data_IF_773573179105
#
_entry.id   IF_773573179105
#
_cell.length_a   1.000
_cell.length_b   1.000
_cell.length_c   1.000
_cell.angle_alpha   90.00
_cell.angle_beta   90.00
_cell.angle_gamma   90.00
#
_symmetry.space_group_name_H-M   'P 1'
#
loop_
_entity.id
_entity.type
_entity.pdbx_description
1 polymer ?
#
# COMPACT_ATOMS: atom_id res chain seq x y z
N UNK A 1 -32.40 -57.76 -3.78
CA UNK A 1 -31.81 -57.66 -2.11
C UNK A 1 -30.95 -55.87 -2.30
N UNK A 2 -31.06 -55.38 -1.13
CA UNK A 2 -30.04 -54.86 -0.12
C UNK A 2 -29.23 -54.84 0.39
N UNK A 3 -27.87 -54.32 0.22
CA UNK A 3 -27.13 -54.11 1.38
C UNK A 3 -25.97 -53.27 1.43
N UNK A 4 -25.81 -51.75 1.79
CA UNK A 4 -25.12 -52.01 2.90
C UNK A 4 -23.52 -50.46 2.61
N UNK A 5 -23.68 -49.62 2.44
CA UNK A 5 -23.30 -48.62 3.76
C UNK A 5 -21.64 -48.69 4.24
N UNK A 6 -21.11 -47.61 4.40
CA UNK A 6 -20.63 -46.93 5.39
C UNK A 6 -19.23 -47.08 5.30
N UNK A 7 -18.42 -46.27 4.69
CA UNK A 7 -17.13 -45.89 5.07
C UNK A 7 -17.16 -44.54 6.16
N UNK A 8 -16.49 -45.34 6.96
CA UNK A 8 -16.40 -44.49 8.58
C UNK A 8 -14.91 -44.40 8.49
N UNK A 9 -14.39 -42.80 9.06
CA UNK A 9 -13.56 -43.01 10.23
C UNK A 9 -12.33 -42.27 9.16
N UNK A 10 -11.86 -41.24 9.21
CA UNK A 10 -10.33 -40.44 10.40
C UNK A 10 -10.40 -39.55 10.08
N UNK A 11 -10.89 -38.68 10.81
CA UNK A 11 -10.63 -36.66 10.83
C UNK A 11 -10.06 -36.60 12.17
N UNK A 12 -9.32 -36.82 13.08
CA UNK A 12 -8.89 -36.57 14.33
C UNK A 12 -7.30 -37.04 14.87
N UNK A 13 -6.57 -36.15 13.77
CA UNK A 13 -5.06 -36.08 14.33
C UNK A 13 -4.22 -35.12 13.74
N UNK A 14 -4.05 -34.56 14.43
CA UNK A 14 -2.83 -33.13 14.30
C UNK A 14 -3.19 -32.12 15.63
N UNK A 15 -3.06 -32.26 16.50
CA UNK A 15 -2.16 -31.29 17.93
C UNK A 15 -1.68 -32.26 18.75
N UNK A 16 -0.31 -31.99 18.05
CA UNK A 16 0.89 -32.67 18.58
C UNK A 16 2.39 -31.79 18.16
N UNK A 17 2.48 -30.81 19.45
CA UNK A 17 3.73 -30.18 19.07
C UNK A 17 3.76 -28.63 19.54
N UNK A 18 4.44 -28.67 21.11
CA UNK A 18 4.86 -27.34 21.90
C UNK A 18 4.62 -27.42 23.28
N UNK A 19 4.73 -28.45 23.80
CA UNK A 19 4.65 -27.96 25.34
C UNK A 19 6.62 -28.50 25.71
N UNK A 20 7.08 -26.76 25.51
CA UNK A 20 8.39 -26.95 26.27
C UNK A 20 8.78 -25.42 25.93
N UNK A 21 8.99 -24.30 27.31
CA UNK A 21 9.38 -23.12 27.86
C UNK A 21 8.20 -22.22 28.13
N UNK A 22 7.24 -22.78 29.14
CA UNK A 22 6.80 -22.05 30.13
C UNK A 22 7.57 -22.60 31.54
N UNK A 23 8.46 -22.34 31.87
CA UNK A 23 9.27 -22.32 33.30
C UNK A 23 11.03 -21.34 33.07
N UNK A 24 10.40 -20.16 33.12
CA UNK A 24 11.39 -19.02 33.48
C UNK A 24 11.50 -17.52 33.94
N UNK A 25 10.17 -16.97 34.11
CA UNK A 25 9.81 -15.90 34.24
C UNK A 25 9.14 -15.63 35.60
N UNK A 26 8.63 -16.60 36.55
CA UNK A 26 7.81 -16.62 37.60
C UNK A 26 8.91 -16.31 38.62
N UNK A 27 9.66 -15.61 38.41
CA UNK A 27 10.59 -15.45 39.64
C UNK A 27 10.95 -13.31 39.43
N UNK A 28 10.68 -13.26 38.22
CA UNK A 28 10.94 -11.94 37.74
C UNK A 28 9.30 -10.68 38.35
N UNK A 29 8.16 -11.35 38.56
CA UNK A 29 7.63 -10.34 38.09
C UNK A 29 7.07 -9.95 40.15
N UNK A 30 7.68 -10.16 41.38
CA UNK A 30 7.89 -9.56 42.18
C UNK A 30 8.23 -8.14 42.37
N UNK A 31 8.94 -7.91 41.88
CA UNK A 31 9.77 -6.31 42.36
C UNK A 31 9.71 -4.85 40.95
N UNK A 32 8.47 -5.50 39.91
CA UNK A 32 8.64 -4.41 39.32
C UNK A 32 6.92 -3.82 39.85
N UNK A 33 6.71 -2.18 40.06
CA UNK A 33 5.53 -1.72 40.36
C UNK A 33 4.75 -2.19 39.04
N UNK A 34 3.52 -2.10 39.18
CA UNK A 34 2.32 -2.15 38.51
C UNK A 34 2.23 -0.92 37.61
N UNK A 35 2.74 -0.79 36.88
CA UNK A 35 2.56 0.17 35.70
C UNK A 35 2.39 -0.12 34.24
N UNK A 36 1.59 -0.75 34.21
CA UNK A 36 0.63 -0.41 32.63
C UNK A 36 1.13 -1.28 32.04
N UNK A 37 0.63 -2.52 31.68
CA UNK A 37 0.84 -3.75 30.95
C UNK A 37 -0.62 -3.50 29.90
N UNK A 38 -0.11 -2.06 28.84
CA UNK A 38 -0.93 -2.16 28.19
C UNK A 38 -1.58 -3.13 26.97
N UNK A 39 -2.92 -2.86 26.66
CA UNK A 39 -3.76 -4.51 26.41
C UNK A 39 -2.90 -4.77 24.93
N UNK A 40 -2.09 -5.78 25.35
CA UNK A 40 -1.17 -6.75 24.60
C UNK A 40 -2.46 -7.36 23.50
N UNK A 41 -3.42 -7.71 23.19
CA UNK A 41 -3.91 -8.21 22.24
C UNK A 41 -4.57 -6.77 21.75
N UNK A 42 -4.46 -5.32 22.00
CA UNK A 42 -5.18 -4.26 20.82
C UNK A 42 -3.79 -3.66 20.41
N UNK A 43 -2.13 -4.01 20.87
CA UNK A 43 -1.23 -3.75 20.40
C UNK A 43 -0.58 -4.90 19.16
N UNK A 44 -1.39 -6.08 19.46
CA UNK A 44 -1.08 -7.01 18.38
C UNK A 44 -1.97 -6.85 16.89
N UNK A 45 -3.28 -6.65 17.59
CA UNK A 45 -4.25 -6.03 16.30
C UNK A 45 -3.33 -4.81 15.44
N UNK A 46 -3.00 -3.77 16.16
CA UNK A 46 -2.31 -2.76 15.15
C UNK A 46 -1.69 -2.85 14.61
N UNK A 47 -0.33 -4.32 14.89
CA UNK A 47 0.64 -4.65 14.62
C UNK A 47 0.09 -5.67 13.48
N UNK A 48 -0.66 -6.66 13.39
CA UNK A 48 -1.44 -7.00 12.51
C UNK A 48 -1.30 -6.19 11.15
N UNK A 49 -2.60 -5.05 11.76
CA UNK A 49 -2.89 -4.32 10.48
C UNK A 49 -2.06 -3.34 9.94
N UNK A 50 -0.77 -3.35 11.02
CA UNK A 50 0.56 -2.68 10.32
C UNK A 50 1.44 -3.48 8.75
N UNK A 51 1.18 -5.18 9.83
CA UNK A 51 2.07 -5.60 8.82
C UNK A 51 1.67 -6.10 7.53
N UNK A 52 0.25 -6.45 7.52
CA UNK A 52 -0.65 -6.79 6.34
C UNK A 52 -0.95 -5.12 5.22
N UNK A 53 -0.82 -4.31 6.27
CA UNK A 53 -0.74 -3.18 4.69
C UNK A 53 0.82 -2.79 4.56
N UNK A 54 1.77 -3.14 4.80
CA UNK A 54 2.83 -3.31 4.31
C UNK A 54 3.22 -4.41 3.49
N UNK A 55 2.74 -5.65 3.83
CA UNK A 55 2.46 -6.67 2.83
C UNK A 55 1.52 -6.43 1.59
N UNK A 56 0.67 -5.53 1.50
CA UNK A 56 0.22 -5.20 0.27
C UNK A 56 0.53 -3.99 -0.45
N UNK A 57 0.89 -2.71 0.25
CA UNK A 57 1.98 -1.79 -0.44
C UNK A 57 3.10 -2.92 -1.34
N UNK A 58 3.89 -3.62 -0.88
CA UNK A 58 5.06 -4.98 -1.70
C UNK A 58 4.08 -5.37 -2.53
N UNK A 59 3.23 -5.76 -2.72
CA UNK A 59 2.25 -6.74 -3.77
C UNK A 59 1.80 -5.55 -4.58
N UNK A 60 1.28 -4.58 -4.44
CA UNK A 60 1.07 -3.32 -5.34
C UNK A 60 1.99 -2.63 -5.72
N UNK A 61 3.32 -2.35 -5.09
CA UNK A 61 4.24 -1.81 -5.94
C UNK A 61 5.05 -2.80 -7.15
N UNK A 62 4.52 -4.14 -6.29
CA UNK A 62 5.41 -5.34 -7.72
C UNK A 62 4.71 -5.08 -8.85
N UNK A 63 3.38 -5.17 -8.40
CA UNK A 63 2.02 -5.22 -9.73
C UNK A 63 2.15 -3.82 -10.56
N UNK A 64 2.09 -2.83 -10.06
CA UNK A 64 2.72 -1.84 -10.84
C UNK A 64 3.46 -1.96 -11.73
N UNK A 65 5.14 -2.18 -10.85
CA UNK A 65 6.15 -2.16 -11.96
C UNK A 65 6.17 -3.45 -12.89
N UNK A 66 5.64 -4.57 -12.88
CA UNK A 66 5.11 -5.41 -13.25
C UNK A 66 4.56 -5.27 -15.00
N UNK A 67 3.71 -4.04 -14.57
CA UNK A 67 2.34 -3.46 -15.54
C UNK A 67 3.52 -2.46 -16.67
N UNK A 68 4.44 -1.58 -15.70
CA UNK A 68 5.34 -0.87 -16.65
C UNK A 68 5.83 -1.34 -17.51
N UNK A 69 7.10 -2.69 -16.93
CA UNK A 69 7.90 -3.48 -18.01
C UNK A 69 6.62 -4.08 -18.80
N UNK A 70 5.62 -4.55 -18.73
CA UNK A 70 4.95 -4.74 -19.72
C UNK A 70 4.70 -3.86 -21.08
N UNK A 71 4.35 -2.60 -20.23
CA UNK A 71 3.90 -1.24 -21.48
C UNK A 71 4.80 -1.12 -22.50
N UNK A 72 6.64 -1.20 -21.67
CA UNK A 72 7.82 -1.01 -22.21
C UNK A 72 8.07 0.74 -22.63
N UNK A 73 8.57 0.72 -23.83
CA UNK A 73 9.11 2.31 -24.59
C UNK A 73 7.35 2.62 -24.60
N UNK A 74 6.30 2.07 -24.92
CA UNK A 74 5.13 2.78 -25.20
C UNK A 74 4.51 3.30 -23.48
N UNK A 75 4.77 2.96 -22.46
CA UNK A 75 4.46 3.80 -21.36
C UNK A 75 4.54 4.99 -21.17
N UNK A 76 5.72 5.31 -21.50
CA UNK A 76 5.32 7.37 -22.01
C UNK A 76 4.68 7.84 -22.77
N UNK A 77 4.78 7.09 -23.82
CA UNK A 77 3.76 7.45 -24.76
C UNK A 77 2.29 7.64 -24.32
N UNK A 78 2.18 6.65 -23.71
CA UNK A 78 0.80 6.15 -23.21
C UNK A 78 -0.34 6.89 -22.11
N UNK A 79 1.09 7.72 -21.44
CA UNK A 79 0.42 8.84 -20.56
C UNK A 79 0.51 9.91 -21.12
N UNK A 80 1.59 10.24 -21.92
CA UNK A 80 1.83 11.97 -22.24
C UNK A 80 0.93 11.93 -23.59
N UNK A 81 0.18 10.92 -24.01
CA UNK A 81 -0.50 11.62 -25.17
C UNK A 81 -1.31 12.61 -25.52
N UNK A 82 -1.94 13.20 -24.40
CA UNK A 82 -3.10 14.27 -24.03
C UNK A 82 -2.09 15.26 -23.22
N UNK A 83 -1.23 15.63 -23.23
CA UNK A 83 -0.39 16.47 -22.80
C UNK A 83 -0.03 17.58 -23.88
N UNK A 84 0.08 18.79 -23.52
CA UNK A 84 0.33 19.79 -24.30
C UNK A 84 1.65 19.41 -25.05
N UNK A 85 2.36 20.15 -25.96
CA UNK A 85 3.47 20.14 -26.93
C UNK A 85 4.95 20.45 -26.42
N UNK A 86 4.69 21.59 -25.72
CA UNK A 86 5.49 22.36 -24.68
C UNK A 86 5.65 22.09 -23.96
N UNK A 87 4.75 20.80 -23.08
CA UNK A 87 4.97 20.06 -21.76
C UNK A 87 6.33 19.71 -21.44
N UNK A 88 6.72 19.50 -19.82
CA UNK A 88 7.59 18.46 -19.44
C UNK A 88 7.16 16.99 -19.26
N UNK A 89 6.02 16.40 -19.58
CA UNK A 89 5.10 15.39 -19.01
C UNK A 89 6.52 14.10 -20.00
N UNK A 90 7.08 13.85 -20.51
CA UNK A 90 8.33 12.82 -20.87
C UNK A 90 9.00 12.81 -20.29
N UNK A 91 9.67 14.04 -19.98
CA UNK A 91 10.99 13.49 -18.31
C UNK A 91 10.23 13.43 -17.53
N UNK A 92 9.27 14.35 -17.22
CA UNK A 92 8.48 13.47 -15.42
C UNK A 92 8.26 12.05 -15.62
N UNK A 93 7.46 11.67 -16.51
CA UNK A 93 7.20 10.42 -16.81
C UNK A 93 8.14 9.41 -16.97
N UNK A 94 9.39 9.56 -17.37
CA UNK A 94 10.61 8.97 -17.31
C UNK A 94 11.27 8.91 -16.34
N UNK A 95 11.36 9.89 -15.04
CA UNK A 95 11.93 10.05 -13.81
C UNK A 95 10.84 9.04 -12.63
N UNK A 96 9.69 9.38 -13.08
CA UNK A 96 8.98 8.48 -12.24
C UNK A 96 9.16 6.79 -12.76
N UNK A 97 9.14 6.34 -14.02
CA UNK A 97 9.20 5.23 -14.32
C UNK A 97 10.50 4.90 -13.73
N UNK A 98 11.80 5.35 -14.04
CA UNK A 98 13.03 4.82 -13.56
C UNK A 98 12.69 4.54 -11.85
N UNK A 99 11.97 5.70 -10.88
CA UNK A 99 12.21 5.24 -9.76
C UNK A 99 10.85 3.95 -9.68
N UNK A 100 9.92 3.85 -10.03
CA UNK A 100 9.11 2.64 -10.39
C UNK A 100 9.96 1.46 -10.04
N UNK A 101 10.83 1.77 -11.23
CA UNK A 101 11.72 0.46 -11.64
C UNK A 101 12.14 -0.35 -10.45
N UNK A 102 12.62 0.89 -9.35
CA UNK A 102 13.35 0.40 -8.43
C UNK A 102 12.71 0.72 -6.77
N UNK A 103 11.30 0.03 -7.37
CA UNK A 103 10.34 -0.01 -6.31
C UNK A 103 9.46 1.11 -5.70
N UNK A 104 9.80 2.20 -6.55
CA UNK A 104 9.43 3.73 -5.51
C UNK A 104 8.00 4.03 -6.29
N UNK A 105 7.26 2.88 -7.02
CA UNK A 105 6.16 3.44 -7.80
C UNK A 105 4.88 4.34 -6.81
N UNK A 106 4.93 4.05 -5.88
CA UNK A 106 3.90 5.17 -4.51
C UNK A 106 4.52 6.36 -4.37
N UNK A 107 5.72 6.84 -5.12
CA UNK A 107 6.32 7.87 -4.49
C UNK A 107 6.48 8.90 -5.80
N UNK A 108 5.80 10.45 -5.83
CA UNK A 108 5.06 11.20 -6.51
C UNK A 108 6.40 12.44 -5.76
N UNK A 109 6.75 12.60 -6.96
CA UNK A 109 7.30 14.07 -6.75
C UNK A 109 6.60 15.32 -6.59
N UNK A 110 6.50 16.53 -5.77
CA UNK A 110 6.18 17.86 -5.38
C UNK A 110 6.28 18.66 -6.53
N UNK A 111 5.29 19.86 -7.42
CA UNK A 111 5.65 20.77 -7.71
C UNK A 111 5.29 22.06 -6.83
N UNK A 112 5.87 22.85 -7.09
CA UNK A 112 5.55 24.36 -6.42
C UNK A 112 4.84 24.83 -7.44
N UNK A 113 3.93 25.89 -6.85
CA UNK A 113 2.73 26.73 -7.79
C UNK A 113 2.75 28.11 -7.33
N UNK A 114 2.19 29.07 -7.82
CA UNK A 114 2.35 28.96 -9.64
C UNK A 114 3.48 28.79 -9.87
N UNK A 115 4.08 28.33 -11.21
CA UNK A 115 5.24 27.74 -11.78
C UNK A 115 5.99 29.04 -11.98
N UNK A 116 7.47 29.04 -12.04
CA UNK A 116 8.08 30.22 -12.18
C UNK A 116 8.06 31.33 -11.62
N UNK A 117 6.93 31.59 -10.19
CA UNK A 117 6.89 32.66 -9.60
C UNK A 117 8.25 32.83 -8.44
N UNK A 118 8.57 34.01 -8.02
CA UNK A 118 9.13 33.66 -6.81
C UNK A 118 8.37 33.54 -5.52
N UNK A 119 7.18 33.95 -5.34
CA UNK A 119 6.16 33.70 -4.66
C UNK A 119 5.56 32.56 -4.41
N UNK A 120 5.42 30.92 -4.53
CA UNK A 120 4.85 29.59 -4.60
C UNK A 120 4.39 28.73 -2.90
N UNK A 121 3.33 29.51 -3.06
CA UNK A 121 2.75 29.12 -1.59
C UNK A 121 2.11 27.30 -1.30
N UNK A 122 1.88 26.76 -2.84
CA UNK A 122 1.00 25.69 -2.89
C UNK A 122 2.14 24.41 -3.57
N UNK A 123 2.82 23.24 -2.61
CA UNK A 123 3.25 21.98 -2.99
C UNK A 123 2.03 20.93 -3.53
N UNK A 124 1.96 20.91 -4.70
CA UNK A 124 1.31 19.83 -5.14
C UNK A 124 2.19 18.20 -6.04
N UNK A 125 1.27 17.53 -5.37
CA UNK A 125 2.08 16.18 -6.53
C UNK A 125 2.22 16.43 -8.22
N UNK A 126 3.28 15.93 -8.65
CA UNK A 126 3.55 16.23 -9.97
C UNK A 126 2.42 15.76 -10.71
N UNK A 127 1.50 16.51 -11.65
CA UNK A 127 0.47 15.61 -11.94
C UNK A 127 0.54 14.88 -13.42
N UNK A 128 1.80 14.56 -13.60
CA UNK A 128 1.92 13.75 -15.14
C UNK A 128 2.96 12.59 -14.18
N UNK A 129 3.54 12.80 -13.32
CA UNK A 129 3.82 11.50 -12.36
C UNK A 129 2.45 10.93 -11.84
N UNK A 130 1.78 11.55 -11.05
CA UNK A 130 0.28 11.05 -10.63
C UNK A 130 -0.60 10.48 -11.56
N UNK A 131 -0.74 10.67 -12.70
CA UNK A 131 -1.31 10.35 -14.43
C UNK A 131 -0.53 8.68 -14.33
N UNK A 132 0.40 8.84 -14.34
CA UNK A 132 1.88 7.62 -14.35
C UNK A 132 1.46 6.75 -13.04
N UNK A 133 1.38 6.82 -11.95
CA UNK A 133 0.70 6.28 -11.21
C UNK A 133 -0.79 5.37 -11.06
N UNK A 134 -1.28 6.26 -11.66
CA UNK A 134 -2.67 6.04 -12.09
C UNK A 134 -2.86 5.12 -13.18
N UNK A 135 -2.21 5.19 -14.01
CA UNK A 135 -2.04 4.12 -15.70
C UNK A 135 -1.60 3.01 -14.72
N UNK A 136 -0.33 3.07 -13.97
CA UNK A 136 -0.10 1.64 -13.84
C UNK A 136 -1.47 0.73 -12.88
N UNK A 137 -1.32 1.48 -11.92
CA UNK A 137 -2.23 1.31 -10.92
C UNK A 137 -3.91 0.46 -11.65
N UNK A 138 -4.14 1.35 -12.59
CA UNK A 138 -5.56 1.12 -13.39
C UNK A 138 -5.16 -0.46 -14.20
N UNK A 139 -4.08 -0.84 -14.37
CA UNK A 139 -3.81 -1.52 -15.64
C UNK A 139 -3.17 -2.93 -14.97
N UNK A 140 -2.71 -2.72 -13.70
CA UNK A 140 -1.71 -3.80 -12.55
C UNK A 140 -3.03 -4.48 -12.02
N UNK A 141 -2.33 -6.09 -12.42
CA UNK A 141 -2.99 -7.25 -11.48
C UNK A 141 -3.87 -7.01 -9.79
N UNK A 142 -3.53 -5.97 -9.62
CA UNK A 142 -3.85 -4.79 -8.01
C UNK A 142 -4.98 -4.77 -8.12
N UNK A 143 -5.45 -4.28 -9.35
CA UNK A 143 -7.03 -3.66 -9.21
C UNK A 143 -7.99 -4.61 -9.80
N UNK A 144 -9.05 -5.27 -9.18
CA UNK A 144 -9.88 -5.98 -9.00
C UNK A 144 -10.64 -6.07 -10.57
N UNK A 145 -10.44 -4.74 -11.05
CA UNK A 145 -11.42 -4.19 -12.29
C UNK A 145 -10.86 -4.76 -13.22
N UNK A 146 -9.46 -5.28 -13.31
CA UNK A 146 -8.73 -5.97 -14.74
C UNK A 146 -8.61 -7.27 -14.17
N UNK A 147 -8.87 -7.99 -12.89
CA UNK A 147 -8.50 -9.17 -12.72
C UNK A 147 -10.17 -9.66 -13.26
N UNK A 148 -10.55 -10.63 -14.06
CA UNK A 148 -11.08 -11.57 -14.29
C UNK A 148 -11.72 -12.14 -13.43
N UNK A 149 -11.43 -12.61 -12.30
CA UNK A 149 -11.57 -13.51 -11.07
C UNK A 149 -11.99 -12.24 -10.02
N UNK A 150 -11.23 -11.34 -9.64
CA UNK A 150 -11.07 -10.47 -7.88
C UNK A 150 -13.00 -9.95 -9.20
N UNK A 151 -12.97 -9.19 -9.94
CA UNK A 151 -14.46 -8.36 -10.32
C UNK A 151 -15.27 -9.54 -10.43
N UNK A 152 -15.29 -10.65 -10.55
CA UNK A 152 -16.63 -11.56 -9.69
C UNK A 152 -17.20 -10.60 -8.78
N UNK A 153 -15.79 -11.58 -7.68
CA UNK A 153 -15.86 -11.09 -6.33
C UNK A 153 -16.50 -10.07 -5.71
N UNK A 154 -15.76 -8.98 -6.30
CA UNK A 154 -15.90 -7.32 -6.00
C UNK A 154 -17.45 -7.38 -5.28
N UNK A 155 -18.24 -7.98 -6.25
CA UNK A 155 -19.90 -7.91 -5.47
C UNK A 155 -20.37 -8.24 -4.64
N UNK A 156 -19.18 -9.26 -4.13
CA UNK A 156 -19.39 -10.04 -2.98
C UNK A 156 -18.60 -9.98 -1.35
N UNK A 157 -17.55 -9.05 -1.86
CA UNK A 157 -16.93 -8.19 -0.68
C UNK A 157 -17.53 -7.67 0.23
N UNK A 158 -18.55 -8.18 1.01
CA UNK A 158 -19.11 -6.97 1.64
C UNK A 158 -18.15 -7.20 3.23
N UNK A 159 -17.85 -6.24 3.18
CA UNK A 159 -16.42 -6.18 4.38
C UNK A 159 -15.84 -4.66 4.52
N UNK A 160 -15.77 -3.99 5.89
CA UNK A 160 -15.33 -2.66 5.90
C UNK A 160 -13.81 -2.19 5.61
N UNK A 161 -13.33 -3.42 4.81
CA UNK A 161 -11.65 -2.89 4.42
C UNK A 161 -12.03 -2.00 2.86
N UNK A 162 -11.89 -1.08 3.00
CA UNK A 162 -11.15 -0.18 2.26
C UNK A 162 -10.68 -0.86 0.81
N UNK A 163 -11.48 -0.52 -0.16
CA UNK A 163 -11.22 -0.97 -1.76
C UNK A 163 -9.79 -0.80 -2.13
N UNK A 164 -9.27 -1.77 -3.24
CA UNK A 164 -7.85 -1.74 -3.24
C UNK A 164 -6.96 -0.34 -4.22
N UNK A 165 -8.40 0.26 -4.69
CA UNK A 165 -8.04 2.07 -4.96
C UNK A 165 -8.36 2.69 -3.78
N UNK A 166 -8.70 2.31 -2.66
CA UNK A 166 -8.24 3.62 -1.44
C UNK A 166 -6.91 2.99 -0.84
N UNK A 167 -6.53 2.07 -0.93
CA UNK A 167 -5.30 1.31 -0.37
C UNK A 167 -4.18 2.03 -1.05
N UNK A 168 -4.35 1.74 -2.62
CA UNK A 168 -3.63 2.83 -3.27
C UNK A 168 -3.29 4.56 -3.20
N UNK A 169 -4.48 4.81 -2.95
CA UNK A 169 -4.41 6.29 -2.59
C UNK A 169 -3.85 6.69 -1.16
N UNK A 170 -4.07 5.99 -0.08
CA UNK A 170 -3.05 6.02 1.28
C UNK A 170 -1.92 5.44 0.87
N UNK A 171 -1.35 4.35 0.09
CA UNK A 171 0.38 4.01 -0.23
C UNK A 171 0.73 5.61 -1.18
N UNK A 172 -0.14 6.23 -1.76
CA UNK A 172 0.59 7.60 -2.42
C UNK A 172 0.77 8.36 -1.14
N UNK A 173 -0.41 8.37 -0.56
CA UNK A 173 -0.40 9.58 0.40
C UNK A 173 0.81 9.76 1.61
N UNK A 174 1.12 8.70 1.79
CA UNK A 174 1.48 7.85 3.05
C UNK A 174 3.29 8.42 2.39
N UNK A 175 3.63 7.88 0.97
CA UNK A 175 4.97 7.94 1.00
C UNK A 175 5.16 9.61 0.03
N UNK A 176 4.62 10.44 -0.14
CA UNK A 176 4.17 11.30 -1.03
C UNK A 176 3.96 12.47 0.23
N UNK A 177 3.66 12.36 1.47
CA UNK A 177 3.71 13.19 2.47
C UNK A 177 5.32 13.36 2.97
N UNK A 178 6.17 13.92 2.70
CA UNK A 178 6.99 13.98 2.89
C UNK A 178 7.33 15.51 3.41
N UNK A 179 7.36 14.86 5.32
CA UNK A 179 7.85 15.99 6.29
C UNK A 179 9.21 16.58 5.44
N UNK A 180 8.44 18.29 5.31
CA UNK A 180 9.75 18.77 4.94
C UNK A 180 10.31 19.00 6.31
N UNK A 181 11.92 18.70 6.47
CA UNK A 181 12.71 18.76 7.83
C UNK A 181 12.71 20.43 8.19
N UNK A 182 12.17 20.80 9.66
CA UNK A 182 11.94 21.81 10.37
C UNK A 182 10.71 22.77 9.92
N UNK A 183 9.69 22.02 9.70
CA UNK A 183 8.32 22.32 9.93
C UNK A 183 7.60 21.81 10.82
N UNK A 184 7.58 22.06 11.79
CA UNK A 184 6.50 22.18 12.93
C UNK A 184 5.00 21.96 12.49
N UNK A 185 4.51 20.82 12.45
CA UNK A 185 3.21 20.70 12.38
C UNK A 185 1.96 22.15 13.02
N UNK A 186 2.23 22.86 13.11
CA UNK A 186 1.73 23.86 13.82
C UNK A 186 1.83 24.95 12.48
N UNK A 187 3.14 25.20 12.02
CA UNK A 187 3.30 26.30 11.33
C UNK A 187 2.63 26.17 9.63
N UNK A 188 1.79 25.07 9.34
CA UNK A 188 1.14 24.82 8.48
C UNK A 188 -0.22 25.10 8.68
N UNK A 189 -0.58 25.25 9.94
CA UNK A 189 -2.19 25.07 10.56
C UNK A 189 -2.03 26.79 10.96
N UNK A 190 -1.35 27.81 11.62
CA UNK A 190 -0.99 29.27 11.86
C UNK A 190 -0.94 29.86 11.20
N UNK A 191 0.06 29.90 9.56
CA UNK A 191 -0.59 30.69 9.17
C UNK A 191 -1.03 30.84 8.02
N UNK A 192 -2.86 31.41 8.61
CA UNK A 192 -3.42 31.71 7.50
C UNK A 192 -4.05 33.02 7.91
#
# INVERSE_FOLDING_TARGET
MRAISSVVGCAFWLVAGSTYAIRHQQQAANLAPAEVVGNVAATLSTADEIISSHDYDKELINDMRDQMREMGENFVDTVCTKAPEDSNCRQMVALYADRCEMYGCLQIDNVNYPVDEEYQPLSLPNPYQLDAAFTLFKNSASNPAKNGLKGQWMRFRNGKKHGDYHRFLIGLLAKGVTRKDGATDLEFLVNK
#
